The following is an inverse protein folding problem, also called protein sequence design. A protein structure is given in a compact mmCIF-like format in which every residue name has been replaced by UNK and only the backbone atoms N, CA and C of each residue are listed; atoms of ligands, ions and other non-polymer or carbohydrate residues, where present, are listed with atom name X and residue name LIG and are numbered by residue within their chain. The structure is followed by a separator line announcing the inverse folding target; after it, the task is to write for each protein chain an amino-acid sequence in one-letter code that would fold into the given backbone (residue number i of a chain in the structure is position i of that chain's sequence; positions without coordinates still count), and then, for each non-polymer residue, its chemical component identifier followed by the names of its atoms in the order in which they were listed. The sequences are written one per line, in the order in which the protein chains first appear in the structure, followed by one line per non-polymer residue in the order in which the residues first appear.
data_IF_469911005010
#
_entry.id   IF_469911005010
#
_cell.length_a   1.000
_cell.length_b   1.000
_cell.length_c   1.000
_cell.angle_alpha   90.00
_cell.angle_beta   90.00
_cell.angle_gamma   90.00
#
_symmetry.space_group_name_H-M   'P 1'
#
loop_
_entity.id
_entity.type
_entity.pdbx_description
1 polymer ?
#
# COMPACT_ATOMS: atom_id res chain seq x y z
N UNK A 1 -16.05 -3.71 -0.70
CA UNK A 1 -15.83 -2.22 -0.80
C UNK A 1 -14.69 -1.95 -0.36
N UNK A 2 -14.94 -1.70 0.72
CA UNK A 2 -14.35 -1.30 1.86
C UNK A 2 -12.90 -1.69 2.87
N UNK A 3 -13.02 -2.80 2.64
CA UNK A 3 -11.16 -3.30 2.90
C UNK A 3 -10.26 -3.21 1.56
N UNK A 4 -10.72 -2.82 0.38
CA UNK A 4 -9.64 -2.41 -0.80
C UNK A 4 -9.29 -0.66 -0.60
N UNK A 5 -9.86 0.17 -0.01
CA UNK A 5 -9.74 1.68 0.40
C UNK A 5 -9.04 1.24 1.30
N UNK A 6 -9.21 0.70 2.50
CA UNK A 6 -8.39 1.20 3.94
C UNK A 6 -7.00 0.43 3.77
N UNK A 7 -6.46 -0.52 2.51
CA UNK A 7 -5.48 -1.18 2.39
C UNK A 7 -5.19 -0.16 1.62
N UNK A 8 -5.32 0.40 0.68
CA UNK A 8 -4.88 1.20 0.03
C UNK A 8 -3.91 2.59 0.64
N UNK A 9 -5.17 3.15 1.43
CA UNK A 9 -5.08 4.40 2.45
C UNK A 9 -3.45 3.75 3.17
N UNK A 10 -3.69 2.69 3.94
CA UNK A 10 -2.83 2.10 4.51
C UNK A 10 -1.10 2.01 3.88
N UNK A 11 -1.34 1.60 2.96
CA UNK A 11 -0.08 1.98 1.63
C UNK A 11 0.57 3.56 1.06
N UNK A 12 -0.77 4.10 1.57
CA UNK A 12 -0.18 5.39 0.55
C UNK A 12 0.66 5.76 2.26
N UNK A 13 0.43 5.50 3.53
CA UNK A 13 0.63 5.92 4.92
C UNK A 13 1.87 5.36 5.26
N UNK A 14 2.19 4.03 4.78
CA UNK A 14 3.81 3.30 4.44
C UNK A 14 4.67 3.76 3.58
N UNK A 15 3.73 4.40 2.93
CA UNK A 15 4.82 4.60 1.43
C UNK A 15 5.78 6.23 2.46
N UNK A 16 4.52 6.88 2.86
CA UNK A 16 5.19 8.38 3.32
C UNK A 16 6.00 8.22 4.80
N UNK A 17 5.84 7.08 5.25
CA UNK A 17 6.67 6.53 6.38
C UNK A 17 8.05 6.24 6.25
N UNK A 18 8.27 5.53 5.28
CA UNK A 18 9.57 5.00 4.51
C UNK A 18 10.13 6.54 4.23
N UNK A 19 9.77 7.59 3.67
CA UNK A 19 10.34 8.98 3.55
C UNK A 19 10.96 9.82 5.08
N UNK A 20 9.73 9.72 5.61
CA UNK A 20 10.15 10.01 7.39
C UNK A 20 11.13 9.44 7.83
N UNK A 21 10.77 7.63 8.12
CA UNK A 21 12.03 7.48 8.47
C UNK A 21 13.68 7.38 7.81
N UNK A 22 13.65 7.36 6.78
CA UNK A 22 14.88 8.01 5.56
C UNK A 22 14.99 9.72 5.90
N UNK A 23 14.30 10.26 6.61
CA UNK A 23 14.84 11.53 6.95
C UNK A 23 15.19 11.58 8.76
N UNK A 24 14.63 10.43 9.32
CA UNK A 24 15.27 10.14 10.32
C UNK A 24 16.42 9.45 10.93
N UNK A 25 17.27 8.86 9.19
CA UNK A 25 18.79 8.07 9.27
C UNK A 25 18.40 6.68 10.18
N UNK A 26 16.85 6.47 10.43
CA UNK A 26 16.72 5.55 11.09
C UNK A 26 16.24 4.13 9.85
N UNK A 27 17.59 3.30 9.47
CA UNK A 27 17.57 2.12 8.12
C UNK A 27 16.34 1.24 8.59
N UNK A 28 16.86 0.71 9.94
CA UNK A 28 15.93 -0.37 10.37
C UNK A 28 14.50 -0.16 9.78
N UNK A 29 13.39 1.23 10.32
CA UNK A 29 12.36 1.77 10.49
C UNK A 29 11.81 1.71 8.35
N UNK A 30 13.10 2.43 8.00
CA UNK A 30 12.81 2.20 6.54
C UNK A 30 12.77 1.07 6.20
N UNK A 31 14.05 0.29 6.23
CA UNK A 31 13.25 -1.04 5.64
C UNK A 31 11.87 -2.03 6.10
N UNK A 32 11.43 -1.48 7.21
CA UNK A 32 10.23 -2.37 7.76
C UNK A 32 9.59 -1.91 7.25
N UNK A 33 9.59 -0.48 6.65
CA UNK A 33 8.29 0.56 6.12
C UNK A 33 8.05 -0.21 4.68
N UNK A 34 9.24 0.11 4.15
CA UNK A 34 9.32 -0.91 2.54
C UNK A 34 9.18 -1.80 2.46
N UNK A 35 9.40 -3.04 3.64
CA UNK A 35 8.64 -4.73 2.96
C UNK A 35 6.98 -4.51 3.31
N UNK A 36 6.66 -3.72 4.68
CA UNK A 36 5.13 -2.96 4.58
C UNK A 36 4.39 -2.65 3.63
N UNK A 37 5.22 -1.41 2.48
CA UNK A 37 4.61 -0.99 1.57
C UNK A 37 4.62 -2.23 0.37
N UNK A 38 5.55 -3.00 0.50
CA UNK A 38 5.42 -4.06 -0.94
C UNK A 38 4.62 -4.95 -0.56
N UNK A 39 4.45 -5.62 0.45
CA UNK A 39 3.17 -6.26 0.92
C UNK A 39 1.47 -5.90 0.59
N UNK A 40 1.54 -4.63 1.70
CA UNK A 40 0.32 -3.69 1.60
C UNK A 40 0.13 -3.16 0.20
N UNK A 41 0.93 -2.82 -0.83
CA UNK A 41 1.09 -2.48 -2.31
C UNK A 41 0.45 -3.66 -2.83
N UNK A 42 1.24 -4.80 -3.08
CA UNK A 42 0.74 -6.18 -3.94
C UNK A 42 -0.79 -6.61 -3.20
N UNK A 43 -1.07 -6.39 -2.18
CA UNK A 43 -2.95 -7.21 -2.04
C UNK A 43 -3.64 -5.35 -2.23
N UNK A 44 -3.52 -3.99 -2.22
CA UNK A 44 -3.79 -3.05 -2.49
C UNK A 44 -4.40 -3.22 -4.24
N UNK A 45 -3.26 -3.87 -4.78
CA UNK A 45 -3.37 -3.84 -6.11
C UNK A 45 -4.31 -5.41 -7.05
N UNK A 46 -4.58 -6.53 -6.21
CA UNK A 46 -5.19 -7.41 -6.34
C UNK A 46 -6.65 -7.03 -6.06
N UNK A 47 -6.73 -6.52 -4.85
CA UNK A 47 -8.21 -6.13 -4.37
C UNK A 47 -8.26 -4.98 -5.27
N UNK A 48 -8.01 -3.82 -5.63
CA UNK A 48 -8.21 -3.13 -6.35
C UNK A 48 -8.80 -3.54 -8.08
N UNK A 49 -7.93 -4.46 -8.41
CA UNK A 49 -8.18 -4.85 -9.75
C UNK A 49 -9.62 -6.01 -9.87
N UNK A 50 -9.74 -6.81 -8.49
CA UNK A 50 -10.96 -7.79 -8.43
C UNK A 50 -12.26 -7.08 -8.09
N UNK A 51 -12.31 -5.38 -7.13
CA UNK A 51 -13.69 -5.06 -6.76
C UNK A 51 -13.89 -3.95 -8.11
N UNK A 52 -12.64 -3.39 -8.87
CA UNK A 52 -12.83 -1.82 -9.45
C UNK A 52 -12.87 -2.03 -11.12
N UNK A 53 -11.96 -2.71 -11.55
CA UNK A 53 -11.03 -3.25 -13.13
C UNK A 53 -12.06 -4.28 -13.31
N UNK A 54 -12.04 -5.17 -12.42
CA UNK A 54 -12.58 -6.54 -13.47
C UNK A 54 -14.44 -6.26 -13.58
N UNK A 55 -15.48 -5.73 -12.45
CA UNK A 55 -16.56 -5.28 -13.05
C UNK A 55 -16.67 -3.93 -14.13
N UNK A 56 -15.41 -3.06 -14.23
CA UNK A 56 -15.80 -1.99 -15.42
C UNK A 56 -15.70 -2.45 -16.83
N UNK A 57 -14.61 -3.82 -16.89
CA UNK A 57 -14.53 -4.65 -17.74
C UNK A 57 -15.26 -5.34 -18.71
N UNK A 58 -16.45 -5.71 -17.56
CA UNK A 58 -17.96 -6.55 -17.85
C UNK A 58 -19.03 -6.23 -18.04
N UNK A 59 -19.21 -4.83 -18.25
CA UNK A 59 -19.96 -3.95 -18.87
C UNK A 59 -19.68 -3.37 -20.18
#
# INVERSE_FOLDING_TARGET
MELGFIILLVTILCVVAIVREFKAHNMFGVAFAGIAALVFGFFSIGTLYWELIRPLFQN
#
